data_IF_375138057149
#
_entry.id   IF_375138057149
#
_cell.length_a   1.000
_cell.length_b   1.000
_cell.length_c   1.000
_cell.angle_alpha   90.00
_cell.angle_beta   90.00
_cell.angle_gamma   90.00
#
_symmetry.space_group_name_H-M   'P 1'
#
loop_
_entity.id
_entity.type
_entity.pdbx_description
1 polymer ?
#
# COMPACT_ATOMS: atom_id res chain seq x y z
N UNK A 1 31.32 2.39 36.22
CA UNK A 1 30.36 3.34 37.07
C UNK A 1 31.65 4.70 37.31
N UNK A 2 30.97 5.52 35.98
CA UNK A 2 31.83 6.52 36.08
C UNK A 2 30.69 7.91 35.45
N UNK A 3 29.04 7.83 36.07
CA UNK A 3 27.96 8.29 35.74
C UNK A 3 28.09 9.72 37.10
N UNK A 4 28.68 10.53 37.26
CA UNK A 4 29.22 11.38 38.93
C UNK A 4 29.05 12.80 37.57
N UNK A 5 27.91 13.81 38.23
CA UNK A 5 28.14 15.00 38.20
C UNK A 5 27.59 15.96 37.24
N UNK A 6 28.97 15.51 35.79
CA UNK A 6 28.41 15.71 34.76
C UNK A 6 27.09 15.69 33.85
N UNK A 7 26.36 14.04 34.40
CA UNK A 7 24.65 14.26 34.13
C UNK A 7 23.74 15.14 34.42
N UNK A 8 24.28 15.58 35.60
CA UNK A 8 23.08 16.09 36.42
C UNK A 8 23.23 17.75 36.02
N UNK A 9 24.34 18.36 35.26
CA UNK A 9 24.50 19.95 34.89
C UNK A 9 23.61 19.68 33.68
N UNK A 10 24.14 19.13 32.91
CA UNK A 10 23.19 18.80 31.28
C UNK A 10 21.60 18.74 31.61
N UNK A 11 20.86 17.71 32.75
CA UNK A 11 19.50 18.36 33.04
C UNK A 11 19.16 19.45 33.36
N UNK A 12 20.20 20.13 34.11
CA UNK A 12 19.52 21.07 35.06
C UNK A 12 19.66 22.38 33.84
N UNK A 13 20.73 22.12 32.70
CA UNK A 13 20.65 23.01 31.91
C UNK A 13 19.11 23.34 30.97
N UNK A 14 18.35 22.44 30.75
CA UNK A 14 17.62 22.21 30.13
C UNK A 14 16.34 22.23 30.54
N UNK A 15 16.34 22.12 32.09
CA UNK A 15 15.01 22.80 33.10
C UNK A 15 15.19 24.43 32.88
N UNK A 16 16.38 24.87 32.89
CA UNK A 16 16.77 26.22 33.13
C UNK A 16 16.72 27.21 31.78
N UNK A 17 16.11 26.64 30.49
CA UNK A 17 15.90 26.67 29.86
C UNK A 17 14.48 26.54 28.97
N UNK A 18 14.32 25.95 29.50
CA UNK A 18 12.63 25.75 29.66
C UNK A 18 12.03 26.83 30.62
N UNK A 19 12.67 27.09 31.46
CA UNK A 19 11.95 28.03 32.59
C UNK A 19 12.29 29.65 32.08
N UNK A 20 13.52 29.85 31.47
CA UNK A 20 13.99 31.25 30.78
C UNK A 20 13.42 31.27 29.46
N UNK A 21 12.84 30.37 28.88
CA UNK A 21 12.03 30.42 27.31
C UNK A 21 10.82 30.53 27.52
N UNK A 22 10.17 29.80 28.96
CA UNK A 22 9.01 30.03 29.19
C UNK A 22 8.19 31.37 28.99
N UNK A 23 8.34 32.60 29.42
CA UNK A 23 7.70 33.49 29.20
C UNK A 23 7.81 34.54 27.94
N UNK A 24 8.88 34.34 27.45
CA UNK A 24 8.90 34.62 25.72
C UNK A 24 7.78 33.43 24.81
N UNK A 25 8.70 32.63 24.76
CA UNK A 25 7.68 31.51 24.21
C UNK A 25 6.29 31.65 24.56
N UNK A 26 5.39 31.50 25.68
CA UNK A 26 4.26 32.02 26.32
C UNK A 26 3.60 33.23 25.58
N UNK A 27 4.55 34.31 25.45
CA UNK A 27 4.01 35.31 24.84
C UNK A 27 3.93 35.28 23.39
N UNK A 28 5.20 34.78 22.62
CA UNK A 28 4.77 34.47 21.26
C UNK A 28 3.86 33.23 21.05
N UNK A 29 3.81 32.37 21.49
CA UNK A 29 2.28 31.08 21.68
C UNK A 29 1.05 32.39 21.70
N UNK A 30 1.06 33.19 22.64
CA UNK A 30 -0.37 33.92 22.63
C UNK A 30 -0.32 34.49 21.62
N UNK A 31 0.88 35.43 21.24
CA UNK A 31 0.38 36.00 19.98
C UNK A 31 0.38 35.68 18.40
N UNK A 32 1.30 34.45 18.52
CA UNK A 32 0.25 33.50 17.48
C UNK A 32 -0.97 32.73 17.64
N UNK A 33 -1.50 32.46 18.87
CA UNK A 33 -3.06 32.18 18.78
C UNK A 33 -3.89 33.65 18.27
N UNK A 34 -3.85 34.60 19.03
CA UNK A 34 -4.54 36.03 18.48
C UNK A 34 -4.49 36.22 17.32
N UNK A 35 -3.15 35.76 16.48
CA UNK A 35 -2.93 35.96 14.78
C UNK A 35 -4.11 34.83 14.37
N UNK A 36 -3.68 33.56 15.01
CA UNK A 36 -5.09 32.76 13.90
C UNK A 36 -6.35 32.76 14.38
N UNK A 37 -6.95 32.84 15.29
CA UNK A 37 -7.72 32.86 16.58
C UNK A 37 -9.17 33.24 15.14
N UNK A 38 -8.91 34.20 14.21
CA UNK A 38 -10.11 34.93 13.66
C UNK A 38 -10.41 33.98 12.84
N UNK A 39 -9.42 32.73 12.36
CA UNK A 39 -9.35 31.97 11.25
C UNK A 39 -10.71 30.64 11.49
N UNK A 40 -10.75 30.91 12.76
CA UNK A 40 -11.20 29.51 13.41
C UNK A 40 -12.75 29.45 14.00
N UNK A 41 -14.02 28.90 13.78
CA UNK A 41 -15.17 29.01 14.23
C UNK A 41 -15.36 27.91 14.70
N UNK A 42 -16.43 27.92 16.22
CA UNK A 42 -17.13 26.36 16.29
C UNK A 42 -18.20 26.93 16.10
N UNK A 43 -18.33 24.99 15.64
CA UNK A 43 -19.64 24.12 15.20
C UNK A 43 -20.82 24.41 16.34
N UNK A 44 -21.99 25.15 15.86
CA UNK A 44 -23.17 24.87 17.26
C UNK A 44 -23.39 23.99 17.38
N UNK A 45 -23.48 22.52 16.54
CA UNK A 45 -24.01 21.56 16.38
C UNK A 45 -22.48 20.34 17.58
N UNK A 46 -21.76 20.65 17.06
CA UNK A 46 -20.70 19.59 17.64
C UNK A 46 -19.83 19.86 18.78
N UNK A 47 -19.89 21.42 18.97
CA UNK A 47 -18.47 22.01 19.69
C UNK A 47 -17.40 22.59 18.86
N UNK A 48 -17.05 21.26 18.32
CA UNK A 48 -15.83 21.17 17.74
C UNK A 48 -15.04 22.95 17.28
N UNK A 49 -14.18 23.09 17.01
CA UNK A 49 -13.21 24.42 16.64
C UNK A 49 -12.63 23.76 15.15
N UNK A 50 -13.34 24.65 13.97
CA UNK A 50 -12.85 24.04 12.76
C UNK A 50 -12.25 25.47 12.30
N UNK A 51 -11.50 24.84 11.28
CA UNK A 51 -10.92 26.27 10.47
C UNK A 51 -12.43 26.49 9.17
N UNK A 52 -12.66 27.96 9.30
CA UNK A 52 -13.32 28.72 8.46
C UNK A 52 -13.18 28.99 7.11
N UNK A 53 -12.26 29.05 6.55
CA UNK A 53 -11.82 28.81 4.96
C UNK A 53 -12.30 27.22 4.43
N UNK A 54 -12.02 26.11 5.21
CA UNK A 54 -11.72 25.00 4.17
C UNK A 54 -12.93 24.01 5.27
N UNK A 55 -13.04 23.44 6.65
CA UNK A 55 -13.49 22.87 6.89
C UNK A 55 -15.29 23.12 7.69
N UNK A 56 -15.31 24.43 7.36
CA UNK A 56 -17.00 25.13 7.73
C UNK A 56 -17.66 25.16 6.80
N UNK A 57 -18.71 24.86 6.82
CA UNK A 57 -19.84 24.93 5.72
C UNK A 57 -20.50 26.23 6.20
N UNK A 58 -20.74 27.18 5.07
CA UNK A 58 -20.96 28.37 5.92
C UNK A 58 -22.25 29.12 5.14
N UNK A 59 -23.22 28.42 4.37
CA UNK A 59 -24.09 28.49 4.31
C UNK A 59 -25.17 27.89 5.11
N UNK A 60 -24.66 26.58 6.01
CA UNK A 60 -25.43 26.12 6.85
C UNK A 60 -24.66 26.27 8.54
N UNK A 61 -23.59 26.87 8.29
CA UNK A 61 -23.95 27.29 9.90
C UNK A 61 -22.82 26.66 10.61
N UNK A 62 -22.04 25.03 10.00
CA UNK A 62 -21.91 24.18 10.67
C UNK A 62 -20.35 23.42 10.27
N UNK A 63 -19.78 22.73 10.76
CA UNK A 63 -18.78 22.17 10.19
C UNK A 63 -19.54 21.09 9.10
N UNK A 64 -18.17 20.78 8.28
CA UNK A 64 -18.47 19.76 7.09
C UNK A 64 -19.05 18.57 7.76
N UNK A 65 -18.04 17.83 8.76
CA UNK A 65 -19.11 16.98 9.32
C UNK A 65 -20.58 16.44 10.04
N UNK A 66 -20.75 17.94 10.60
CA UNK A 66 -21.93 18.15 10.49
C UNK A 66 -23.22 18.49 9.79
N UNK A 67 -22.96 19.31 8.62
CA UNK A 67 -23.69 19.94 7.54
C UNK A 67 -22.76 19.85 6.15
N UNK A 68 -22.16 18.17 5.42
CA UNK A 68 -21.38 18.31 4.34
C UNK A 68 -21.89 19.16 3.50
N UNK A 69 -21.00 19.16 2.34
CA UNK A 69 -21.73 20.45 1.49
C UNK A 69 -21.76 18.97 0.11
N UNK A 70 -22.68 18.78 -0.50
CA UNK A 70 -23.41 18.29 -1.73
C UNK A 70 -22.62 18.01 -2.52
N UNK A 71 -22.06 18.74 -2.93
CA UNK A 71 -21.47 18.83 -4.62
C UNK A 71 -19.75 18.18 -3.91
N UNK A 72 -19.28 18.53 -3.20
CA UNK A 72 -18.05 18.20 -2.35
C UNK A 72 -17.89 16.40 -1.75
N UNK A 73 -18.77 16.49 -1.24
CA UNK A 73 -18.91 14.71 -0.27
C UNK A 73 -19.53 14.07 -2.03
N UNK A 74 -20.17 14.55 -3.36
CA UNK A 74 -20.54 13.77 -4.03
C UNK A 74 -18.85 13.22 -4.86
N UNK A 75 -18.15 14.14 -5.37
CA UNK A 75 -17.15 14.67 -5.78
C UNK A 75 -15.42 13.17 -5.21
N UNK A 76 -15.68 13.62 -3.67
CA UNK A 76 -14.94 12.41 -2.95
C UNK A 76 -15.33 11.00 -2.67
N UNK A 77 -16.97 10.86 -2.76
CA UNK A 77 -17.17 9.33 -3.11
C UNK A 77 -16.94 8.82 -4.24
N UNK A 78 -17.30 10.07 -5.74
CA UNK A 78 -17.02 9.29 -6.86
C UNK A 78 -15.19 9.01 -6.64
N UNK A 79 -14.59 9.76 -6.49
CA UNK A 79 -13.06 9.47 -6.15
C UNK A 79 -13.02 8.18 -5.58
N UNK A 80 -12.91 7.66 -4.62
CA UNK A 80 -13.48 6.88 -3.69
C UNK A 80 -13.71 5.50 -4.13
N UNK A 81 -14.45 5.58 -5.18
CA UNK A 81 -15.20 4.88 -5.95
C UNK A 81 -14.56 3.83 -7.03
N UNK A 82 -13.82 5.09 -7.61
CA UNK A 82 -12.83 4.76 -8.75
C UNK A 82 -11.98 4.14 -8.14
N UNK A 83 -10.81 4.51 -6.95
CA UNK A 83 -10.30 3.93 -6.34
C UNK A 83 -10.37 2.50 -5.86
N UNK A 84 -11.29 2.03 -5.44
CA UNK A 84 -12.02 0.88 -4.87
C UNK A 84 -12.14 -0.28 -6.07
N UNK A 85 -12.57 0.57 -6.97
CA UNK A 85 -12.85 -0.49 -8.65
C UNK A 85 -11.07 -0.93 -9.03
N UNK A 86 -10.20 0.22 -9.07
CA UNK A 86 -8.84 0.46 -9.79
C UNK A 86 -8.12 -0.64 -8.52
N UNK A 87 -8.03 -0.80 -7.38
CA UNK A 87 -7.89 -1.67 -6.26
C UNK A 87 -8.06 -3.16 -6.03
N UNK A 88 -9.67 -3.22 -6.88
CA UNK A 88 -10.13 -4.55 -6.81
C UNK A 88 -10.01 -4.91 -7.82
N UNK A 89 -9.92 -4.68 -8.71
CA UNK A 89 -9.12 -5.18 -10.60
C UNK A 89 -7.77 -5.42 -10.50
N UNK A 90 -6.61 -4.67 -9.72
CA UNK A 90 -5.61 -4.90 -9.29
C UNK A 90 -5.68 -6.48 -8.82
N UNK A 91 -6.64 -6.44 -7.62
CA UNK A 91 -6.27 -7.40 -7.02
C UNK A 91 -6.77 -8.87 -7.97
N UNK A 92 -7.91 -8.97 -8.56
CA UNK A 92 -8.47 -9.87 -9.22
C UNK A 92 -7.24 -10.69 -10.11
N UNK A 93 -6.51 -9.58 -10.79
CA UNK A 93 -5.43 -9.85 -11.71
C UNK A 93 -4.68 -10.41 -11.27
N UNK A 94 -3.54 -9.89 -9.77
CA UNK A 94 -2.81 -10.68 -8.96
C UNK A 94 -3.22 -11.86 -8.74
N UNK A 95 -4.36 -12.55 -8.26
CA UNK A 95 -4.89 -13.17 -7.13
C UNK A 95 -4.85 -14.02 -8.46
N UNK A 96 -5.64 -13.74 -10.04
CA UNK A 96 -5.16 -14.71 -10.87
C UNK A 96 -3.58 -15.46 -11.41
N UNK A 97 -2.84 -14.25 -11.20
CA UNK A 97 -1.52 -14.43 -11.29
C UNK A 97 -0.85 -15.59 -10.36
N UNK A 98 -1.19 -15.79 -9.50
CA UNK A 98 -0.28 -16.15 -8.58
C UNK A 98 -1.17 -17.90 -8.50
N UNK A 99 -2.78 -17.77 -8.24
CA UNK A 99 -3.58 -19.23 -8.64
C UNK A 99 -2.53 -19.76 -9.92
N UNK A 100 -2.70 -18.91 -10.82
CA UNK A 100 -1.48 -19.80 -12.40
C UNK A 100 -0.30 -20.32 -11.64
N UNK A 101 0.36 -19.35 -10.37
CA UNK A 101 2.04 -19.55 -10.54
C UNK A 101 1.94 -20.45 -9.39
N UNK A 102 0.92 -20.83 -8.23
CA UNK A 102 0.14 -21.51 -7.56
C UNK A 102 0.22 -22.81 -8.45
N UNK A 103 -0.66 -23.61 -9.48
CA UNK A 103 -0.95 -24.57 -10.03
C UNK A 103 0.43 -25.08 -10.24
N UNK A 104 1.38 -24.11 -11.03
CA UNK A 104 2.49 -24.68 -11.23
C UNK A 104 3.39 -25.08 -10.33
N UNK A 105 3.71 -24.11 -9.43
CA UNK A 105 4.23 -24.95 -8.17
C UNK A 105 3.82 -26.11 -7.51
N UNK A 106 2.96 -26.26 -8.05
CA UNK A 106 1.79 -27.44 -7.15
C UNK A 106 2.01 -28.78 -8.56
N UNK A 107 2.29 -28.66 -9.69
CA UNK A 107 2.72 -29.56 -10.86
C UNK A 107 3.17 -30.42 -10.25
N UNK A 108 3.15 -31.72 -10.75
CA UNK A 108 3.57 -32.81 -9.95
C UNK A 108 4.86 -33.72 -11.16
N UNK A 109 5.75 -34.18 -11.28
CA UNK A 109 6.47 -34.48 -12.34
C UNK A 109 6.18 -35.77 -12.71
N UNK A 110 5.93 -36.01 -14.04
CA UNK A 110 5.04 -37.33 -14.68
C UNK A 110 6.42 -38.68 -14.39
N UNK A 111 7.71 -38.34 -14.79
CA UNK A 111 9.01 -39.68 -14.22
C UNK A 111 9.07 -39.99 -12.67
N UNK A 112 8.93 -39.00 -11.38
CA UNK A 112 8.69 -39.46 -10.09
C UNK A 112 7.31 -39.02 -9.56
N UNK A 113 6.60 -38.30 -9.80
CA UNK A 113 5.25 -38.02 -9.16
C UNK A 113 5.71 -36.94 -8.19
N UNK A 114 6.75 -36.24 -7.89
CA UNK A 114 7.11 -35.68 -6.83
C UNK A 114 6.48 -33.82 -7.49
N UNK A 115 6.07 -33.37 -6.58
CA UNK A 115 5.91 -31.87 -6.67
C UNK A 115 7.08 -30.92 -7.32
N UNK A 116 7.13 -30.23 -8.54
CA UNK A 116 8.34 -29.81 -9.34
C UNK A 116 8.63 -28.46 -9.10
N UNK A 117 7.69 -28.15 -7.72
CA UNK A 117 7.87 -26.43 -7.48
C UNK A 117 8.36 -25.56 -8.29
N UNK A 118 7.46 -25.43 -9.86
CA UNK A 118 7.45 -24.58 -10.62
C UNK A 118 9.15 -24.02 -11.18
N UNK A 119 9.82 -25.15 -11.13
CA UNK A 119 10.87 -25.50 -11.38
C UNK A 119 11.00 -26.16 -13.03
N UNK A 120 12.27 -25.69 -13.43
CA UNK A 120 12.30 -25.92 -15.30
C UNK A 120 12.70 -27.69 -15.19
N UNK A 121 13.64 -28.07 -14.09
CA UNK A 121 13.36 -29.48 -13.82
C UNK A 121 13.57 -29.87 -12.46
N UNK A 122 12.71 -31.09 -12.68
CA UNK A 122 12.56 -32.12 -11.74
C UNK A 122 13.49 -31.85 -10.60
N UNK A 123 13.28 -31.48 -8.68
CA UNK A 123 14.42 -31.28 -8.20
C UNK A 123 14.62 -32.90 -7.38
N UNK A 124 13.74 -33.78 -7.52
CA UNK A 124 13.94 -35.24 -6.86
C UNK A 124 14.66 -35.84 -8.30
N UNK A 125 14.52 -36.04 -9.76
CA UNK A 125 14.85 -36.83 -10.71
C UNK A 125 15.79 -36.33 -11.57
N UNK A 126 15.74 -35.14 -11.86
CA UNK A 126 16.17 -34.14 -12.40
C UNK A 126 15.65 -34.00 -13.86
N UNK A 127 14.51 -34.47 -14.42
CA UNK A 127 13.11 -34.82 -15.82
C UNK A 127 13.09 -33.28 -15.91
N UNK A 128 12.97 -32.90 -17.26
CA UNK A 128 12.72 -31.76 -17.73
C UNK A 128 11.24 -31.29 -16.99
N UNK A 129 10.74 -30.32 -16.93
CA UNK A 129 9.36 -30.33 -16.88
C UNK A 129 8.64 -29.86 -18.05
N UNK A 130 7.24 -29.46 -17.67
CA UNK A 130 6.91 -28.84 -18.82
C UNK A 130 7.04 -27.17 -19.43
N UNK A 131 7.67 -26.85 -18.22
CA UNK A 131 7.89 -25.83 -18.15
C UNK A 131 9.33 -25.54 -18.70
N UNK A 132 10.16 -26.44 -18.83
CA UNK A 132 11.63 -26.66 -19.72
C UNK A 132 11.80 -26.70 -20.96
N UNK A 133 10.59 -26.83 -21.84
CA UNK A 133 10.35 -26.90 -23.15
C UNK A 133 10.39 -25.55 -24.09
N UNK A 134 11.87 -25.02 -24.29
CA UNK A 134 11.15 -23.36 -24.62
C UNK A 134 11.83 -23.23 -26.12
N UNK A 135 11.98 -23.97 -26.99
CA UNK A 135 11.88 -24.56 -28.45
C UNK A 135 11.30 -25.96 -28.57
N UNK A 136 10.32 -25.66 -30.10
CA UNK A 136 9.82 -27.00 -30.34
C UNK A 136 11.13 -28.44 -30.65
N UNK A 137 11.08 -29.49 -30.36
CA UNK A 137 12.04 -30.36 -31.08
C UNK A 137 11.57 -30.66 -31.91
N UNK A 138 10.46 -30.29 -32.78
CA UNK A 138 10.37 -31.04 -34.20
C UNK A 138 9.99 -29.24 -35.10
N UNK A 139 9.90 -28.22 -35.30
CA UNK A 139 10.10 -26.93 -35.74
C UNK A 139 11.04 -25.84 -35.28
N UNK A 140 11.63 -26.06 -34.31
CA UNK A 140 12.62 -25.15 -33.37
C UNK A 140 12.07 -23.64 -32.99
N UNK A 141 10.40 -23.62 -33.34
CA UNK A 141 9.71 -22.42 -32.76
C UNK A 141 9.82 -22.41 -31.37
N UNK A 142 9.97 -21.31 -31.01
CA UNK A 142 10.00 -20.80 -29.31
C UNK A 142 8.55 -20.92 -29.15
N UNK A 143 8.64 -21.87 -28.13
CA UNK A 143 7.10 -22.66 -27.30
C UNK A 143 6.81 -21.80 -26.21
N UNK A 144 5.43 -21.57 -25.80
CA UNK A 144 5.20 -21.05 -24.93
C UNK A 144 4.50 -22.22 -23.35
N UNK A 145 5.84 -21.57 -22.21
CA UNK A 145 6.30 -22.36 -20.86
C UNK A 145 4.64 -23.14 -20.13
N UNK A 146 4.64 -24.50 -20.57
CA UNK A 146 4.14 -24.54 -20.54
C UNK A 146 2.67 -25.83 -21.44
N UNK A 147 3.03 -25.54 -22.60
CA UNK A 147 1.76 -25.74 -23.97
C UNK A 147 2.60 -27.42 -24.13
N UNK A 148 1.21 -27.93 -23.84
CA UNK A 148 1.30 -29.44 -24.96
C UNK A 148 1.79 -29.25 -26.07
N UNK A 149 1.41 -29.04 -27.24
CA UNK A 149 1.55 -28.85 -28.32
C UNK A 149 1.98 -27.27 -29.03
N UNK A 150 3.00 -27.06 -30.02
CA UNK A 150 3.90 -26.31 -30.51
C UNK A 150 2.37 -25.90 -31.55
N UNK A 151 2.59 -24.35 -31.22
CA UNK A 151 1.48 -23.51 -31.61
C UNK A 151 1.82 -23.44 -33.57
N UNK A 152 2.93 -23.58 -33.77
CA UNK A 152 3.43 -23.33 -35.48
C UNK A 152 3.42 -24.95 -35.80
N UNK A 153 3.41 -25.79 -35.41
CA UNK A 153 3.79 -27.02 -35.89
C UNK A 153 2.95 -28.37 -35.91
N UNK A 154 1.96 -28.06 -34.88
CA UNK A 154 1.17 -28.61 -33.88
C UNK A 154 2.05 -30.06 -33.18
N UNK A 155 3.09 -30.47 -33.53
CA UNK A 155 4.32 -31.58 -32.78
C UNK A 155 4.21 -31.31 -31.40
N UNK A 156 3.63 -32.83 -30.93
CA UNK A 156 3.44 -32.31 -29.46
C UNK A 156 4.87 -32.43 -28.90
N UNK A 157 5.01 -31.12 -27.93
CA UNK A 157 5.82 -30.59 -27.52
C UNK A 157 6.79 -31.79 -25.99
N UNK A 158 6.20 -32.37 -26.38
CA UNK A 158 6.58 -33.83 -24.75
C UNK A 158 5.48 -33.46 -23.70
N UNK A 159 4.60 -34.26 -23.19
CA UNK A 159 3.56 -34.33 -22.31
C UNK A 159 3.05 -35.40 -22.06
N UNK A 160 3.79 -36.91 -22.10
CA UNK A 160 3.64 -38.30 -21.27
C UNK A 160 4.43 -38.52 -20.20
#
# INVERSE_FOLDING_TARGET
MLGGLFGRAASSARSVQEAVAGRQHDAALRDAVEEIRPLFVQCRRCGNWVCREICFNPTAQMCKQCAPIAEEEETAIRAEHVQTQVVNDLFLEENKRMSEKGKEVAAKCKECGQPTLGKKFCPSCGAPTASAISNCPHCGAKTTPGARFCGECGGQLAAN
#
